data_IF_823406606714
#
_entry.id   IF_823406606714
#
_cell.length_a   1.000
_cell.length_b   1.000
_cell.length_c   1.000
_cell.angle_alpha   90.00
_cell.angle_beta   90.00
_cell.angle_gamma   90.00
#
_symmetry.space_group_name_H-M   'P 1'
#
loop_
_entity.id
_entity.type
_entity.pdbx_description
1 polymer ?
#
# COMPACT_ATOMS: atom_id res chain seq x y z
N UNK A 1 -40.70 4.53 -2.88
CA UNK A 1 -39.73 3.69 -2.04
C UNK A 1 -38.15 3.81 -2.67
N UNK A 2 -37.26 4.59 -1.88
CA UNK A 2 -36.12 4.88 -2.83
C UNK A 2 -35.07 4.30 -2.26
N UNK A 3 -34.94 3.31 -3.37
CA UNK A 3 -33.94 2.12 -3.30
C UNK A 3 -32.19 2.76 -2.88
N UNK A 4 -31.37 2.64 -1.93
CA UNK A 4 -30.54 3.24 -1.67
C UNK A 4 -29.47 2.42 -2.60
N UNK A 5 -29.04 2.75 -3.46
CA UNK A 5 -27.53 2.45 -4.50
C UNK A 5 -26.44 2.65 -3.68
N UNK A 6 -25.60 1.67 -2.94
CA UNK A 6 -24.40 1.63 -2.01
C UNK A 6 -23.66 1.54 -3.06
N UNK A 7 -23.25 1.52 -3.59
CA UNK A 7 -21.93 1.24 -4.76
C UNK A 7 -20.57 1.04 -3.59
N UNK A 8 -20.37 -0.09 -3.41
CA UNK A 8 -18.72 -0.21 -2.62
C UNK A 8 -17.62 -0.04 -3.26
N UNK A 9 -16.87 1.04 -2.86
CA UNK A 9 -15.79 1.23 -3.85
C UNK A 9 -14.37 1.07 -2.85
N UNK A 10 -13.76 -0.30 -3.18
CA UNK A 10 -12.87 -0.15 -2.41
C UNK A 10 -11.43 0.02 -3.31
N UNK A 11 -11.09 0.59 -2.00
CA UNK A 11 -9.71 1.48 -2.04
C UNK A 11 -8.61 0.92 -1.65
N UNK A 12 -7.40 0.81 -2.37
CA UNK A 12 -6.05 0.39 -2.23
C UNK A 12 -5.17 0.99 -2.15
N UNK A 13 -4.26 1.25 -0.86
CA UNK A 13 -3.49 1.68 -0.52
C UNK A 13 -1.75 1.34 -1.54
N UNK A 14 -1.04 2.37 -1.73
CA UNK A 14 0.04 1.97 -2.64
C UNK A 14 0.93 3.27 -2.64
N UNK A 15 2.63 2.75 -2.38
CA UNK A 15 3.39 3.91 -2.01
C UNK A 15 3.79 4.46 -3.61
N UNK A 16 3.65 5.75 -3.91
CA UNK A 16 4.17 6.36 -5.22
C UNK A 16 5.78 6.80 -5.01
N UNK A 17 6.46 7.41 -5.37
CA UNK A 17 7.54 8.52 -4.93
C UNK A 17 7.28 9.64 -6.51
N UNK A 18 6.91 10.70 -5.50
CA UNK A 18 7.08 11.55 -7.12
C UNK A 18 8.25 12.98 -6.85
N UNK A 19 8.47 13.50 -7.88
CA UNK A 19 9.36 14.52 -8.04
C UNK A 19 8.53 15.92 -7.00
N UNK A 20 9.36 16.07 -6.46
CA UNK A 20 9.16 17.63 -5.56
C UNK A 20 8.17 18.51 -6.39
N UNK A 21 8.50 18.84 -7.82
CA UNK A 21 7.64 20.09 -8.56
C UNK A 21 6.53 19.33 -8.61
N UNK A 22 6.34 17.95 -9.27
CA UNK A 22 5.18 17.20 -9.12
C UNK A 22 4.49 17.54 -7.83
N UNK A 23 4.77 17.66 -7.22
CA UNK A 23 3.89 17.22 -5.71
C UNK A 23 3.30 18.80 -5.20
N UNK A 24 4.02 19.29 -5.53
CA UNK A 24 3.42 20.92 -5.71
C UNK A 24 2.41 21.00 -6.48
N UNK A 25 2.53 20.93 -7.92
CA UNK A 25 1.31 20.93 -8.72
C UNK A 25 0.29 20.35 -8.66
N UNK A 26 0.21 19.15 -7.70
CA UNK A 26 -0.90 18.06 -7.17
C UNK A 26 -1.47 19.12 -6.24
N UNK A 27 -0.60 19.97 -5.13
CA UNK A 27 -1.50 20.34 -4.51
C UNK A 27 -1.64 21.70 -4.49
N UNK A 28 -1.38 22.64 -5.55
CA UNK A 28 -2.59 23.77 -6.22
C UNK A 28 -3.30 23.38 -7.18
N UNK A 29 -3.33 22.04 -7.87
CA UNK A 29 -4.29 21.74 -8.43
C UNK A 29 -5.37 21.21 -7.42
N UNK A 30 -5.60 20.45 -6.24
CA UNK A 30 -6.01 20.00 -5.64
C UNK A 30 -6.87 21.33 -4.63
N UNK A 31 -6.18 22.25 -4.48
CA UNK A 31 -6.33 23.60 -3.93
C UNK A 31 -7.42 24.27 -4.96
N UNK A 32 -7.09 24.56 -6.25
CA UNK A 32 -7.80 25.19 -6.96
C UNK A 32 -9.49 24.36 -7.56
N UNK A 33 -9.33 22.96 -7.54
CA UNK A 33 -10.53 22.55 -7.58
C UNK A 33 -11.41 21.84 -6.40
N UNK A 34 -10.82 22.20 -5.20
CA UNK A 34 -11.43 22.39 -3.86
C UNK A 34 -11.27 20.70 -3.79
N UNK A 35 -10.49 19.32 -4.00
CA UNK A 35 -10.74 18.51 -4.38
C UNK A 35 -9.13 17.86 -3.26
N UNK A 36 -8.63 16.95 -3.00
CA UNK A 36 -8.12 16.00 -2.24
C UNK A 36 -6.79 15.47 -3.29
N UNK A 37 -5.59 15.89 -2.69
CA UNK A 37 -4.45 15.26 -3.56
C UNK A 37 -4.68 13.83 -4.13
N UNK A 38 -5.22 13.16 -3.12
CA UNK A 38 -5.41 11.64 -3.83
C UNK A 38 -6.40 11.43 -5.10
N UNK A 39 -7.90 12.16 -5.11
CA UNK A 39 -8.78 12.69 -5.78
C UNK A 39 -8.52 13.05 -7.18
N UNK A 40 -7.03 14.24 -7.26
CA UNK A 40 -6.56 14.59 -8.36
C UNK A 40 -5.97 13.52 -9.13
N UNK A 41 -4.82 12.73 -8.46
CA UNK A 41 -4.27 11.86 -9.15
C UNK A 41 -4.69 10.46 -9.39
N UNK A 42 -6.61 10.32 -9.16
CA UNK A 42 -7.14 9.02 -9.50
C UNK A 42 -7.56 9.58 -10.72
N UNK A 43 -8.28 11.14 -10.50
CA UNK A 43 -9.06 11.45 -12.17
C UNK A 43 -8.07 11.63 -12.93
N UNK A 44 -6.91 12.16 -12.94
CA UNK A 44 -5.98 12.58 -13.86
C UNK A 44 -5.10 11.12 -14.09
N UNK A 45 -5.30 10.15 -13.41
CA UNK A 45 -5.26 8.41 -14.13
C UNK A 45 -6.25 8.27 -15.04
N UNK A 46 -6.95 8.11 -14.75
CA UNK A 46 -8.45 7.79 -14.99
C UNK A 46 -8.34 8.66 -16.55
N UNK A 47 -8.88 9.70 -16.53
CA UNK A 47 -8.65 10.69 -17.98
C UNK A 47 -7.29 10.03 -18.83
N UNK A 48 -6.17 9.90 -18.16
CA UNK A 48 -5.26 9.42 -19.17
C UNK A 48 -5.48 8.54 -19.87
N UNK A 49 -5.60 7.12 -19.16
CA UNK A 49 -5.90 5.81 -19.49
C UNK A 49 -7.20 5.80 -20.27
N UNK A 50 -8.51 6.54 -20.68
CA UNK A 50 -9.41 6.76 -21.65
C UNK A 50 -8.87 7.27 -22.58
N UNK A 51 -7.86 8.54 -22.65
CA UNK A 51 -7.19 9.66 -23.93
C UNK A 51 -6.24 8.66 -24.47
N UNK A 52 -5.34 7.81 -23.73
CA UNK A 52 -4.11 7.12 -24.45
C UNK A 52 -4.75 6.07 -25.46
N UNK A 53 -4.50 6.44 -26.91
CA UNK A 53 -5.32 5.28 -27.55
C UNK A 53 -4.57 3.90 -27.48
N UNK A 54 -2.87 4.45 -27.86
CA UNK A 54 -1.73 3.89 -27.49
C UNK A 54 -1.99 2.31 -26.40
N UNK A 55 -2.16 3.10 -25.43
CA UNK A 55 -2.10 2.20 -23.94
C UNK A 55 -3.77 1.81 -23.97
N UNK A 56 -4.88 2.13 -24.65
CA UNK A 56 -6.10 1.29 -25.27
C UNK A 56 -5.95 0.16 -25.59
N UNK A 57 -5.36 0.49 -27.01
CA UNK A 57 -4.83 -0.77 -27.95
C UNK A 57 -4.02 -1.93 -26.81
N UNK A 58 -3.15 -1.68 -26.51
CA UNK A 58 -2.09 -2.16 -25.86
C UNK A 58 -2.74 -3.43 -24.25
N UNK A 59 -3.87 -2.80 -23.97
CA UNK A 59 -4.69 -3.24 -22.81
C UNK A 59 -5.87 -4.39 -23.88
N UNK A 60 -6.02 -4.50 -24.75
CA UNK A 60 -7.00 -5.18 -25.50
C UNK A 60 -6.06 -6.43 -26.48
N UNK A 61 -4.78 -6.37 -26.20
CA UNK A 61 -3.21 -7.38 -26.66
C UNK A 61 -2.86 -8.36 -25.64
N UNK A 62 -2.75 -9.41 -25.79
CA UNK A 62 -2.73 -10.31 -25.54
C UNK A 62 -1.56 -10.29 -24.42
N UNK A 63 -0.31 -9.16 -24.59
CA UNK A 63 0.82 -8.43 -23.61
C UNK A 63 0.37 -7.81 -22.16
N UNK A 64 -0.91 -7.85 -21.97
CA UNK A 64 -1.16 -7.16 -21.45
C UNK A 64 -1.74 -8.35 -20.02
N UNK A 65 -1.61 -9.55 -20.75
CA UNK A 65 -1.67 -10.52 -19.18
C UNK A 65 -0.47 -10.84 -18.76
N UNK A 66 0.94 -10.61 -19.15
CA UNK A 66 2.63 -10.77 -18.97
C UNK A 66 2.87 -9.75 -17.92
N UNK A 67 2.16 -8.50 -17.94
CA UNK A 67 2.38 -7.36 -16.48
C UNK A 67 3.07 -7.93 -15.74
N UNK A 68 3.87 -7.57 -14.40
CA UNK A 68 4.03 -7.94 -13.38
C UNK A 68 3.61 -6.73 -12.65
N UNK A 69 3.01 -7.30 -11.45
CA UNK A 69 2.03 -6.32 -10.71
C UNK A 69 3.41 -5.64 -9.58
N UNK A 70 3.52 -4.67 -9.82
CA UNK A 70 4.76 -4.03 -9.34
C UNK A 70 3.67 -2.63 -8.22
N UNK A 71 2.84 -2.62 -8.32
CA UNK A 71 2.11 -1.85 -7.41
C UNK A 71 1.44 -2.66 -6.44
N UNK A 72 1.87 -3.71 -5.54
CA UNK A 72 1.36 -4.40 -4.53
C UNK A 72 0.48 -3.63 -3.50
N UNK A 73 -0.80 -3.54 -3.83
CA UNK A 73 -1.78 -3.26 -2.75
C UNK A 73 -1.39 -3.51 -0.93
N UNK A 74 -1.55 -2.80 -0.47
CA UNK A 74 -0.91 -3.06 1.31
C UNK A 74 -2.57 -3.87 1.57
N UNK A 75 -2.48 -5.25 1.78
CA UNK A 75 -3.22 -5.82 2.19
C UNK A 75 -3.68 -5.65 3.46
N UNK A 76 -4.97 -4.97 4.05
CA UNK A 76 -4.72 -5.09 5.44
C UNK A 76 -4.70 -6.65 5.88
N UNK A 77 -3.96 -6.59 6.98
CA UNK A 77 -3.29 -8.03 7.36
C UNK A 77 -4.55 -8.62 8.17
N UNK A 78 -5.35 -9.71 7.03
CA UNK A 78 -6.43 -10.32 7.79
C UNK A 78 -5.55 -11.80 8.65
N UNK A 79 -5.70 -11.03 10.08
CA UNK A 79 -5.74 -12.32 10.79
C UNK A 79 -4.01 -12.88 10.95
N UNK A 80 -3.64 -12.40 12.09
CA UNK A 80 -1.97 -13.50 12.30
C UNK A 80 -3.37 -14.91 12.81
N UNK A 81 -2.72 -15.90 11.75
CA UNK A 81 -3.18 -17.08 12.20
C UNK A 81 -1.84 -17.97 13.50
N UNK A 82 -2.42 -17.24 14.35
CA UNK A 82 -1.65 -18.55 15.15
C UNK A 82 -1.36 -19.36 15.19
N UNK A 83 0.04 -20.10 14.89
CA UNK A 83 0.13 -21.62 14.76
C UNK A 83 1.27 -21.75 15.22
N UNK A 84 1.27 -21.94 16.78
CA UNK A 84 1.70 -23.18 17.73
C UNK A 84 3.36 -22.67 17.79
N UNK A 85 3.85 -23.46 18.87
CA UNK A 85 4.42 -22.96 19.75
C UNK A 85 6.22 -23.40 19.37
N UNK A 86 7.21 -22.16 20.09
CA UNK A 86 8.52 -22.58 19.66
C UNK A 86 9.31 -23.98 20.47
N UNK A 87 9.27 -24.79 19.31
CA UNK A 87 10.31 -25.82 19.83
C UNK A 87 11.90 -25.23 20.31
N UNK A 88 11.78 -25.18 21.80
CA UNK A 88 13.19 -24.96 22.47
C UNK A 88 14.26 -26.36 22.22
N UNK A 89 15.17 -26.46 22.19
CA UNK A 89 16.26 -27.33 22.04
C UNK A 89 17.03 -26.66 23.70
N UNK A 90 16.49 -27.30 24.58
CA UNK A 90 17.67 -27.44 26.01
C UNK A 90 18.86 -28.08 25.56
N UNK A 91 19.43 -27.49 26.28
CA UNK A 91 20.96 -27.89 26.74
C UNK A 91 21.23 -27.38 27.77
N UNK A 92 21.23 -27.91 29.09
CA UNK A 92 22.11 -27.32 30.49
C UNK A 92 23.13 -27.52 30.20
N UNK A 93 24.22 -26.65 30.39
CA UNK A 93 24.86 -26.89 32.14
C UNK A 93 25.69 -25.67 32.46
N UNK A 94 25.14 -25.23 33.70
CA UNK A 94 26.12 -24.25 34.51
C UNK A 94 27.66 -24.11 34.73
N UNK A 95 27.84 -23.21 35.56
CA UNK A 95 27.71 -22.35 36.69
C UNK A 95 29.11 -21.30 36.11
N UNK A 96 29.03 -20.09 36.45
CA UNK A 96 30.24 -18.98 36.48
C UNK A 96 29.95 -17.63 37.81
N UNK A 97 29.82 -17.99 38.99
CA UNK A 97 30.15 -16.90 39.99
C UNK A 97 29.51 -16.06 39.81
N UNK A 98 28.72 -15.73 40.91
CA UNK A 98 27.96 -14.40 41.73
C UNK A 98 29.50 -13.65 42.12
N UNK A 99 29.06 -12.40 41.99
CA UNK A 99 29.34 -11.25 43.10
C UNK A 99 28.36 -9.97 42.67
N UNK A 100 27.50 -9.89 44.01
CA UNK A 100 26.58 -8.84 44.02
C UNK A 100 27.37 -7.55 44.69
N UNK A 101 26.77 -6.30 44.39
CA UNK A 101 26.54 -5.44 45.33
C UNK A 101 26.83 -5.21 46.54
N UNK A 102 27.91 -4.16 46.91
CA UNK A 102 27.50 -3.46 48.06
C UNK A 102 28.25 -1.97 47.86
N UNK A 103 27.81 -1.05 48.75
CA UNK A 103 27.96 0.70 48.40
C UNK A 103 29.06 1.05 49.85
N UNK A 104 29.72 2.16 49.20
CA UNK A 104 30.14 3.40 50.12
C UNK A 104 29.71 4.42 49.54
#
# INVERSE_FOLDING_TARGET
MPLIEVTQTRRVTAHVRFNEPIVMQINQYAAFIGATPDEVINKGLEYLFEKDREFATFRTSDRCKDVPELLKARRPNGSKASRGPAKKPSTSVEPGESVAVRKA
#
